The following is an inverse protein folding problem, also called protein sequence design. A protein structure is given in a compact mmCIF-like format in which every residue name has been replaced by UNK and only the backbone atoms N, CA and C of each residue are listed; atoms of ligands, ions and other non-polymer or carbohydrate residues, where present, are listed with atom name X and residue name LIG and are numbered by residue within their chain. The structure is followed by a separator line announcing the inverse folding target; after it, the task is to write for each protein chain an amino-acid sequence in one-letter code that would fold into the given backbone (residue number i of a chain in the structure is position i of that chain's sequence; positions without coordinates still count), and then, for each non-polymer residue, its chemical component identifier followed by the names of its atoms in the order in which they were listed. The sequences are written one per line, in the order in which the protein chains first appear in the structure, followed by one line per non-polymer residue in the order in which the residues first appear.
data_IF_259633818101
#
_entry.id   IF_259633818101
#
_cell.length_a   1.000
_cell.length_b   1.000
_cell.length_c   1.000
_cell.angle_alpha   90.00
_cell.angle_beta   90.00
_cell.angle_gamma   90.00
#
_symmetry.space_group_name_H-M   'P 1'
#
loop_
_entity.id
_entity.type
_entity.pdbx_description
1 polymer ?
#
# COMPACT_ATOMS: atom_id res chain seq x y z
N UNK A 1 -13.70 -0.72 -9.78
CA UNK A 1 -13.00 0.75 -9.80
C UNK A 1 -11.55 0.41 -9.85
N UNK A 2 -11.21 -0.60 -9.19
CA UNK A 2 -9.69 -1.31 -8.94
C UNK A 2 -9.25 -1.75 -10.11
N UNK A 3 -9.91 -2.40 -11.19
CA UNK A 3 -9.22 -2.12 -12.56
C UNK A 3 -8.69 -0.82 -13.20
N UNK A 4 -9.47 -0.09 -13.39
CA UNK A 4 -9.08 2.09 -13.46
C UNK A 4 -7.41 1.90 -12.65
N UNK A 5 -7.91 1.85 -11.53
CA UNK A 5 -6.51 2.32 -10.61
C UNK A 5 -5.49 1.41 -10.94
N UNK A 6 -5.70 0.02 -11.24
CA UNK A 6 -4.35 -1.18 -11.46
C UNK A 6 -3.85 -0.41 -12.89
N UNK A 7 -4.48 0.08 -14.01
CA UNK A 7 -4.18 0.73 -15.11
C UNK A 7 -3.85 1.70 -15.57
N UNK A 8 -3.76 2.97 -14.64
CA UNK A 8 -3.47 4.10 -14.35
C UNK A 8 -4.66 5.05 -14.97
N UNK A 9 -5.52 4.69 -15.03
CA UNK A 9 -6.95 5.17 -15.49
C UNK A 9 -7.21 6.45 -14.92
N UNK A 10 -6.80 6.24 -13.78
CA UNK A 10 -7.05 7.31 -12.66
C UNK A 10 -6.19 8.65 -12.79
N UNK A 11 -6.49 10.03 -12.06
CA UNK A 11 -5.51 10.99 -11.90
C UNK A 11 -4.26 10.56 -11.08
N UNK A 12 -3.40 10.94 -10.76
CA UNK A 12 -1.94 10.99 -10.25
C UNK A 12 -2.35 11.28 -8.62
N UNK A 13 -2.78 12.64 -8.17
CA UNK A 13 -3.56 12.91 -7.12
C UNK A 13 -4.47 11.54 -6.94
N UNK A 14 -5.56 11.41 -7.37
CA UNK A 14 -6.57 10.63 -6.94
C UNK A 14 -5.99 8.72 -6.79
N UNK A 15 -4.91 8.48 -7.21
CA UNK A 15 -4.55 7.62 -7.53
C UNK A 15 -3.39 6.91 -5.92
N UNK A 16 -2.48 8.20 -5.94
CA UNK A 16 -1.14 8.57 -4.67
C UNK A 16 -2.35 8.92 -3.77
N UNK A 17 -2.92 9.78 -3.12
CA UNK A 17 -3.31 10.30 -2.23
C UNK A 17 -4.98 9.66 -1.82
N UNK A 18 -6.03 9.38 -3.05
CA UNK A 18 -7.19 9.01 -2.67
C UNK A 18 -7.28 7.59 -2.12
N UNK A 19 -6.26 6.24 -2.97
CA UNK A 19 -5.99 5.08 -3.04
C UNK A 19 -5.11 5.05 -2.00
N UNK A 20 -3.65 5.44 -2.18
CA UNK A 20 -2.41 4.88 -1.72
C UNK A 20 -2.46 5.86 -0.01
N UNK A 21 -2.38 6.81 -0.01
CA UNK A 21 -2.68 7.58 1.19
C UNK A 21 -3.86 7.23 2.45
N UNK A 22 -4.91 7.21 1.56
CA UNK A 22 -6.27 7.34 2.49
C UNK A 22 -6.26 5.50 3.42
N UNK A 23 -6.34 4.88 1.82
CA UNK A 23 -6.66 3.59 2.23
C UNK A 23 -5.47 2.96 2.87
N UNK A 24 -4.44 3.48 2.38
CA UNK A 24 -3.15 2.66 3.73
C UNK A 24 -3.36 3.33 5.20
N UNK A 25 -4.02 4.33 5.58
CA UNK A 25 -4.72 5.27 6.45
C UNK A 25 -5.74 4.07 7.42
N UNK A 26 -6.88 4.15 6.67
CA UNK A 26 -7.54 3.56 6.93
C UNK A 26 -7.31 1.58 7.83
N UNK A 27 -6.35 1.10 6.74
CA UNK A 27 -5.74 -0.56 7.21
C UNK A 27 -5.03 -0.17 7.93
N UNK A 28 -4.43 0.94 8.18
CA UNK A 28 -3.31 0.85 9.59
C UNK A 28 -3.97 1.25 10.65
N UNK A 29 -4.99 1.86 10.95
CA UNK A 29 -5.81 2.21 11.89
C UNK A 29 -6.70 0.99 12.33
N UNK A 30 -7.10 0.36 11.63
CA UNK A 30 -7.53 -1.24 11.62
C UNK A 30 -6.61 -2.08 12.77
N UNK A 31 -5.58 -2.10 11.96
CA UNK A 31 -4.77 -3.28 12.71
C UNK A 31 -4.58 -2.59 14.11
N UNK A 32 -4.35 -1.17 14.30
CA UNK A 32 -3.95 -0.41 15.56
C UNK A 32 -5.60 -0.82 16.42
N UNK A 33 -6.62 -0.95 15.84
CA UNK A 33 -7.83 -1.12 16.17
C UNK A 33 -7.60 -2.59 16.81
N UNK A 34 -7.17 -3.88 16.59
CA UNK A 34 -6.80 -4.74 16.21
C UNK A 34 -6.10 -5.11 17.14
N UNK A 35 -4.82 -4.09 17.85
CA UNK A 35 -4.36 -4.39 19.23
C UNK A 35 -5.22 -4.08 19.97
N UNK A 36 -6.00 -3.01 20.46
CA UNK A 36 -6.52 -2.63 21.14
C UNK A 36 -7.90 -3.40 21.69
N UNK A 37 -8.49 -4.22 20.91
CA UNK A 37 -9.35 -5.25 20.62
C UNK A 37 -8.88 -6.90 21.35
N UNK A 38 -7.47 -6.86 21.66
CA UNK A 38 -7.21 -8.13 21.42
C UNK A 38 -6.58 -9.17 20.72
N UNK A 39 -7.40 -8.61 19.35
CA UNK A 39 -7.21 -9.57 18.31
C UNK A 39 -5.86 -9.16 17.42
N UNK A 40 -4.72 -10.14 17.88
CA UNK A 40 -3.57 -10.08 17.73
C UNK A 40 -3.27 -10.65 16.19
N UNK A 41 -4.19 -11.20 15.48
CA UNK A 41 -4.31 -11.75 13.96
C UNK A 41 -4.37 -10.42 12.81
N UNK A 42 -5.55 -9.55 13.44
CA UNK A 42 -5.68 -8.47 12.58
C UNK A 42 -4.40 -7.45 12.23
N UNK A 43 -3.43 -7.51 12.94
CA UNK A 43 -2.02 -6.65 12.75
C UNK A 43 -1.45 -7.53 11.22
N UNK A 44 -1.32 -8.70 11.12
CA UNK A 44 -0.54 -9.22 9.86
C UNK A 44 -1.57 -9.43 9.06
N UNK A 45 -2.72 -9.29 8.95
CA UNK A 45 -3.70 -9.38 8.25
C UNK A 45 -3.86 -7.85 7.30
N UNK A 46 -3.36 -7.01 8.23
CA UNK A 46 -3.58 -5.60 8.20
C UNK A 46 -2.31 -4.91 7.32
N UNK A 47 -1.08 -6.02 7.30
CA UNK A 47 -0.31 -5.53 6.93
C UNK A 47 0.07 -5.96 5.32
N UNK A 48 -0.61 -7.39 5.34
CA UNK A 48 -0.81 -8.38 4.05
C UNK A 48 -1.79 -7.14 3.00
N UNK A 49 -2.72 -6.69 3.70
CA UNK A 49 -4.03 -6.01 2.70
C UNK A 49 -3.17 -4.63 2.47
N UNK A 50 -2.70 -4.08 3.05
CA UNK A 50 -1.84 -2.88 3.06
C UNK A 50 -0.69 -3.24 2.03
N UNK A 51 -0.03 -4.11 2.00
CA UNK A 51 1.13 -4.44 0.64
C UNK A 51 0.18 -4.33 -0.49
N UNK A 52 -0.90 -5.54 -0.77
CA UNK A 52 -1.78 -5.34 -2.04
C UNK A 52 -2.09 -4.17 -2.32
N UNK A 53 -2.43 -3.44 -1.30
CA UNK A 53 -3.07 -1.82 -1.91
C UNK A 53 -2.13 -1.17 -2.51
N UNK A 54 -0.79 -1.38 -1.90
CA UNK A 54 0.53 -0.43 -2.71
C UNK A 54 0.75 -0.74 -3.46
N UNK A 55 0.57 -2.79 -3.45
CA UNK A 55 1.40 -2.97 -4.94
C UNK A 55 0.53 -2.98 -6.30
N UNK A 56 -0.97 -2.43 -5.85
CA UNK A 56 -1.80 -1.60 -6.97
C UNK A 56 -1.80 -0.29 -7.04
N UNK A 57 -1.24 0.53 -6.25
CA UNK A 57 -1.55 1.51 -6.50
C UNK A 57 -0.05 1.92 -7.24
N UNK A 58 0.94 1.70 -6.92
CA UNK A 58 2.40 1.44 -7.76
C UNK A 58 2.45 0.71 -8.78
N UNK A 59 1.21 -0.15 -9.21
CA UNK A 59 1.31 -0.47 -10.36
C UNK A 59 0.24 0.71 -11.18
N UNK A 60 -0.78 1.15 -11.15
CA UNK A 60 -1.16 2.34 -11.38
C UNK A 60 -0.41 3.58 -12.03
N UNK A 61 0.13 3.86 -10.92
CA UNK A 61 1.35 5.45 -10.58
C UNK A 61 2.54 4.49 -11.89
N UNK A 62 2.99 3.58 -12.03
CA UNK A 62 4.00 3.00 -13.31
C UNK A 62 2.75 3.01 -14.69
N UNK A 63 1.58 2.64 -14.89
CA UNK A 63 0.94 3.13 -15.63
C UNK A 63 0.77 4.84 -16.46
N UNK A 64 0.61 5.39 -15.21
CA UNK A 64 0.87 7.05 -15.41
C UNK A 64 1.50 7.62 -15.81
N UNK A 65 3.19 7.21 -15.07
CA UNK A 65 4.38 7.45 -15.89
C UNK A 65 4.53 7.21 -17.31
N UNK A 66 4.19 6.05 -17.70
CA UNK A 66 4.13 5.61 -18.48
C UNK A 66 4.14 6.10 -20.07
N UNK A 67 2.59 6.94 -19.54
CA UNK A 67 1.93 7.77 -20.38
C UNK A 67 2.42 9.36 -20.22
N UNK A 68 3.44 9.82 -19.25
CA UNK A 68 3.38 11.14 -18.86
C UNK A 68 4.47 11.56 -17.72
N UNK A 69 5.86 11.44 -18.09
CA UNK A 69 6.34 11.29 -16.82
C UNK A 69 6.87 12.60 -16.26
N UNK A 70 6.34 12.76 -14.90
CA UNK A 70 6.07 14.12 -14.30
C UNK A 70 6.75 13.95 -12.58
N UNK A 71 7.75 15.09 -12.92
CA UNK A 71 8.34 14.88 -11.05
C UNK A 71 7.62 14.19 -10.13
N UNK A 72 6.41 14.66 -9.80
CA UNK A 72 5.40 14.21 -8.97
C UNK A 72 5.22 12.65 -8.82
N UNK A 73 5.09 12.45 -10.20
CA UNK A 73 4.68 10.79 -10.59
C UNK A 73 6.31 9.91 -10.05
N UNK A 74 7.20 10.51 -9.86
CA UNK A 74 8.45 9.84 -10.02
C UNK A 74 8.47 9.77 -8.32
N UNK A 75 8.14 11.07 -7.88
CA UNK A 75 8.37 10.66 -6.31
C UNK A 75 7.14 10.21 -5.48
N UNK A 76 6.08 10.18 -6.46
CA UNK A 76 5.06 9.25 -5.69
C UNK A 76 5.41 7.78 -5.83
N UNK A 77 5.69 7.07 -7.05
CA UNK A 77 6.27 5.72 -7.54
C UNK A 77 7.45 5.45 -6.19
N UNK A 78 7.96 6.65 -5.90
CA UNK A 78 9.52 5.66 -5.04
C UNK A 78 9.00 5.64 -3.45
N UNK A 79 8.26 6.66 -3.70
CA UNK A 79 7.03 6.67 -2.17
C UNK A 79 6.78 5.16 -2.19
N UNK A 80 5.62 5.03 -3.06
CA UNK A 80 5.01 3.20 -2.88
C UNK A 80 5.74 2.49 -2.99
N UNK A 81 7.35 2.09 -3.61
CA UNK A 81 7.77 1.28 -4.19
C UNK A 81 8.76 1.03 -2.56
N UNK A 82 8.93 1.82 -1.75
CA UNK A 82 9.35 1.89 -0.48
C UNK A 82 8.67 1.32 0.55
N UNK A 83 7.03 1.67 0.65
CA UNK A 83 6.02 0.85 1.10
C UNK A 83 6.21 -0.38 0.76
N UNK A 84 6.03 -1.12 -0.26
CA UNK A 84 5.50 -2.20 -0.95
C UNK A 84 7.21 -2.75 -0.12
N UNK A 85 8.25 -2.93 -0.24
CA UNK A 85 8.92 -3.03 0.62
C UNK A 85 9.36 -3.43 1.65
N UNK A 86 8.48 -2.14 2.68
CA UNK A 86 8.74 -1.96 3.98
C UNK A 86 7.66 -3.24 4.48
N UNK A 87 6.79 -3.11 3.52
CA UNK A 87 5.24 -4.39 4.20
C UNK A 87 6.03 -5.49 4.04
N UNK A 88 6.60 -6.26 2.97
CA UNK A 88 7.22 -7.51 2.78
C UNK A 88 8.38 -7.28 3.45
N UNK A 89 9.62 -6.64 4.01
CA UNK A 89 9.92 -6.80 5.26
C UNK A 89 9.30 -6.94 6.49
N UNK A 90 8.56 -6.40 6.72
CA UNK A 90 7.68 -6.51 8.24
C UNK A 90 6.55 -7.92 8.04
N UNK A 91 6.61 -8.36 7.11
CA UNK A 91 5.84 -9.57 6.96
C UNK A 91 6.72 -10.54 6.78
N UNK A 92 8.19 -10.63 6.74
CA UNK A 92 9.08 -11.66 7.07
C UNK A 92 9.10 -11.53 8.29
N UNK A 93 9.85 -10.06 8.92
CA UNK A 93 9.84 -10.46 10.19
C UNK A 93 8.82 -10.47 11.08
N UNK A 94 7.63 -10.68 11.28
CA UNK A 94 6.67 -11.26 11.40
C UNK A 94 6.57 -12.37 11.84
N UNK A 95 6.60 -13.33 10.33
CA UNK A 95 6.78 -14.77 10.48
C UNK A 95 7.77 -15.52 11.27
N UNK A 96 8.89 -15.11 11.30
CA UNK A 96 10.26 -15.16 11.93
C UNK A 96 9.90 -15.30 13.44
N UNK A 97 9.00 -14.05 13.93
CA UNK A 97 9.17 -14.56 15.52
C UNK A 97 7.24 -15.06 15.71
N UNK A 98 6.73 -15.41 14.67
CA UNK A 98 5.81 -16.50 14.76
C UNK A 98 6.08 -17.93 14.67
N UNK A 99 7.35 -18.06 13.91
CA UNK A 99 7.62 -19.62 13.97
C UNK A 99 9.22 -19.77 14.52
N UNK A 100 9.27 -19.12 15.56
CA UNK A 100 10.68 -19.79 16.95
C UNK A 100 9.66 -19.98 17.90
#
# INVERSE_FOLDING_TARGET
MLKKLVTGQLSLPMTFWGWGFCGGLLIGLMGLAGIHTGYAMLVPLSYIVKTILFSVVLSGITFILRRNITVLGVLAFFVALIQVIMGIVMFVGLSSLLFK
#
